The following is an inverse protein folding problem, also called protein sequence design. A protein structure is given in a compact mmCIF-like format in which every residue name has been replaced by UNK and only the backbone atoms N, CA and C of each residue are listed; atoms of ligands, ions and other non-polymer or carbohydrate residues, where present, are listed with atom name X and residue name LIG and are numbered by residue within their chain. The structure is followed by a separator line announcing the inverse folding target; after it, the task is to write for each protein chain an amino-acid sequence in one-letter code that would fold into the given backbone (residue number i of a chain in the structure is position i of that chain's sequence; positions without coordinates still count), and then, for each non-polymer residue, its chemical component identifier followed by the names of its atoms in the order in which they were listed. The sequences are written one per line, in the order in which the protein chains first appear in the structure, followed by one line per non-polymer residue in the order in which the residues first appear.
data_IF_897716174958
#
_entry.id   IF_897716174958
#
_cell.length_a   1.000
_cell.length_b   1.000
_cell.length_c   1.000
_cell.angle_alpha   90.00
_cell.angle_beta   90.00
_cell.angle_gamma   90.00
#
_symmetry.space_group_name_H-M   'P 1'
#
loop_
_entity.id
_entity.type
_entity.pdbx_description
1 polymer ?
#
# COMPACT_ATOMS: atom_id res chain seq x y z
N UNK A 1 -7.20 -0.42 -11.62
CA UNK A 1 -6.15 0.67 -11.38
C UNK A 1 -5.77 1.46 -10.90
N UNK A 2 -4.21 1.90 -10.53
CA UNK A 2 -4.06 2.48 -9.38
C UNK A 2 -4.16 4.05 -10.18
N UNK A 3 -3.46 4.97 -9.09
CA UNK A 3 -3.53 6.19 -9.06
C UNK A 3 -2.88 7.24 -8.04
N UNK A 4 -2.03 8.24 -8.22
CA UNK A 4 -1.50 9.10 -7.18
C UNK A 4 -1.50 10.64 -7.50
N UNK A 5 -1.56 11.30 -7.21
CA UNK A 5 -0.96 12.83 -7.58
C UNK A 5 -0.72 12.83 -9.09
N UNK A 6 0.18 12.75 -9.38
CA UNK A 6 0.95 12.81 -10.93
C UNK A 6 0.29 11.85 -11.84
N UNK A 7 -0.30 10.53 -11.62
CA UNK A 7 -0.53 9.33 -12.51
C UNK A 7 -1.82 9.26 -12.28
N UNK A 8 -2.75 8.88 -13.39
CA UNK A 8 -3.95 8.18 -13.30
C UNK A 8 -3.57 7.17 -13.89
N UNK A 9 -4.69 6.14 -13.85
CA UNK A 9 -4.98 4.47 -14.51
C UNK A 9 -3.64 3.85 -14.58
N UNK A 10 -3.11 3.77 -13.74
CA UNK A 10 -1.77 2.88 -13.38
C UNK A 10 -1.68 1.34 -13.14
N UNK A 11 -1.30 0.74 -14.18
CA UNK A 11 -1.50 -0.69 -13.91
C UNK A 11 -0.56 -1.62 -12.51
N UNK A 12 -0.96 -2.66 -12.28
CA UNK A 12 -0.06 -3.05 -10.92
C UNK A 12 1.44 -2.92 -11.20
N UNK A 13 1.93 -3.47 -12.67
CA UNK A 13 3.29 -3.61 -13.64
C UNK A 13 4.00 -1.68 -13.48
N UNK A 14 3.14 -1.18 -13.43
CA UNK A 14 3.39 0.50 -13.54
C UNK A 14 4.35 0.95 -11.77
N UNK A 15 2.94 0.46 -11.17
CA UNK A 15 3.08 0.55 -9.79
C UNK A 15 4.58 0.22 -8.84
N UNK A 16 5.01 -0.98 -9.27
CA UNK A 16 5.59 -2.04 -9.39
C UNK A 16 7.23 -1.45 -9.44
N UNK A 17 7.23 -0.46 -11.22
CA UNK A 17 8.16 0.01 -11.77
C UNK A 17 8.60 1.29 -10.71
N UNK A 18 7.80 1.90 -10.50
CA UNK A 18 7.87 2.95 -10.07
C UNK A 18 8.82 2.73 -8.65
N UNK A 19 7.84 1.98 -7.59
CA UNK A 19 8.28 1.01 -6.20
C UNK A 19 10.12 0.74 -6.64
N UNK A 20 10.59 0.14 -7.85
CA UNK A 20 11.52 -0.18 -7.46
C UNK A 20 12.57 1.10 -8.27
N UNK A 21 11.59 1.61 -8.73
CA UNK A 21 12.90 3.17 -9.15
C UNK A 21 12.97 3.88 -8.10
N UNK A 22 11.73 3.95 -7.72
CA UNK A 22 12.22 4.43 -5.92
C UNK A 22 13.20 3.82 -4.96
N UNK A 23 13.40 2.43 -4.97
CA UNK A 23 14.23 2.05 -4.39
C UNK A 23 15.91 2.35 -4.80
N UNK A 24 15.65 2.02 -6.23
CA UNK A 24 17.27 2.26 -6.94
C UNK A 24 17.99 3.56 -6.87
N UNK A 25 16.91 4.49 -6.19
CA UNK A 25 17.73 6.54 -6.16
C UNK A 25 18.37 6.04 -5.17
N UNK A 26 18.50 5.31 -4.25
CA UNK A 26 18.82 5.16 -2.89
C UNK A 26 19.07 3.67 -2.21
N UNK A 27 19.99 3.01 -2.92
CA UNK A 27 19.71 2.08 -2.11
C UNK A 27 20.07 1.43 -0.85
N UNK A 28 21.09 2.41 0.22
CA UNK A 28 21.31 1.83 0.98
C UNK A 28 19.90 2.35 2.43
N UNK A 29 19.43 2.83 1.31
CA UNK A 29 17.85 2.94 2.58
C UNK A 29 17.12 2.49 3.66
N UNK A 30 16.63 2.46 4.60
CA UNK A 30 16.26 1.38 4.81
C UNK A 30 14.54 1.72 4.27
N UNK A 31 14.02 0.72 4.00
CA UNK A 31 12.48 0.83 3.27
C UNK A 31 11.31 -0.16 3.66
N UNK A 32 9.91 0.42 4.05
CA UNK A 32 8.80 -0.04 4.25
C UNK A 32 7.99 -0.10 3.31
N UNK A 33 7.61 -1.22 2.73
CA UNK A 33 6.77 -1.19 2.13
C UNK A 33 5.24 -1.92 2.26
N UNK A 34 3.83 -0.57 2.84
CA UNK A 34 3.27 -0.71 3.33
C UNK A 34 1.70 -1.21 2.37
N UNK A 35 0.64 -2.11 2.72
CA UNK A 35 -0.84 -2.29 1.92
C UNK A 35 -1.70 -2.18 3.18
N UNK A 36 -3.00 -1.61 2.28
CA UNK A 36 -4.02 -1.42 3.53
C UNK A 36 -5.15 -0.86 2.87
N UNK A 37 -6.42 -1.29 3.11
CA UNK A 37 -7.55 -0.95 2.80
C UNK A 37 -8.60 -0.41 3.72
N UNK A 38 -9.06 1.02 3.37
CA UNK A 38 -9.89 1.88 4.18
C UNK A 38 -11.22 1.87 3.66
N UNK A 39 -12.50 1.90 4.34
CA UNK A 39 -13.82 1.90 3.95
C UNK A 39 -14.26 3.34 4.07
N UNK A 40 -15.03 3.88 3.21
CA UNK A 40 -15.95 4.83 3.62
C UNK A 40 -17.32 4.70 3.03
N UNK A 41 -18.07 4.27 4.31
CA UNK A 41 -20.06 4.57 3.93
C UNK A 41 -19.98 5.83 4.14
N UNK A 42 -20.80 5.11 2.55
CA UNK A 42 -22.27 6.55 2.28
C UNK A 42 -23.07 5.77 2.28
N UNK A 43 -24.73 7.00 2.12
CA UNK A 43 -26.49 6.17 1.83
C UNK A 43 -26.69 5.54 0.81
N UNK A 44 -25.98 5.75 -0.17
CA UNK A 44 -26.26 5.30 -1.68
C UNK A 44 -24.80 4.05 -1.79
N UNK A 45 -24.14 4.15 -0.82
CA UNK A 45 -22.56 3.10 -1.53
C UNK A 45 -21.20 3.01 -0.60
N UNK A 46 -20.79 2.00 -0.24
CA UNK A 46 -19.64 1.79 0.00
C UNK A 46 -18.20 2.01 -0.37
N UNK A 47 -17.28 3.07 -0.29
CA UNK A 47 -16.42 3.16 -0.97
C UNK A 47 -14.45 2.70 0.09
N UNK A 48 -14.36 1.53 -1.05
CA UNK A 48 -13.15 1.01 -0.78
C UNK A 48 -11.99 1.47 -1.29
N UNK A 49 -10.91 2.27 -0.60
CA UNK A 49 -9.57 2.34 -0.71
C UNK A 49 -8.10 1.59 -0.69
N UNK A 50 -7.68 1.14 -1.61
CA UNK A 50 -7.02 0.56 -1.23
C UNK A 50 -5.62 0.88 -1.61
N UNK A 51 -4.46 1.03 -0.59
CA UNK A 51 -3.45 2.23 -0.51
C UNK A 51 -1.85 0.93 -1.27
N UNK A 52 -0.98 1.45 -1.18
CA UNK A 52 0.51 1.24 -1.93
C UNK A 52 1.28 2.33 -1.60
N UNK A 53 2.35 1.82 -0.58
CA UNK A 53 2.83 2.74 0.01
C UNK A 53 4.95 2.37 0.15
N UNK A 54 5.57 3.02 -0.68
CA UNK A 54 6.85 2.20 -0.53
C UNK A 54 7.32 4.28 0.93
N UNK A 55 8.12 3.83 1.56
CA UNK A 55 8.93 4.41 2.73
C UNK A 55 10.36 3.67 2.64
N UNK A 56 11.16 5.18 2.67
CA UNK A 56 12.33 4.99 3.09
C UNK A 56 12.36 5.94 4.00
N UNK A 57 12.63 5.38 5.82
CA UNK A 57 12.68 5.66 6.36
C UNK A 57 13.37 7.02 6.94
N UNK A 58 12.84 8.09 6.92
CA UNK A 58 13.36 9.44 7.55
C UNK A 58 13.54 10.17 6.20
N UNK A 59 13.22 9.64 4.76
CA UNK A 59 13.43 10.36 3.65
C UNK A 59 12.43 10.05 2.69
N UNK A 60 10.96 10.41 3.08
CA UNK A 60 10.25 10.73 2.32
C UNK A 60 9.59 9.32 1.72
N UNK A 61 8.22 9.00 0.95
CA UNK A 61 7.53 8.51 0.27
C UNK A 61 7.09 7.97 -1.19
N UNK A 62 6.83 6.93 -1.38
CA UNK A 62 5.91 7.11 -2.58
C UNK A 62 4.40 6.64 -2.48
N UNK A 63 3.44 6.56 -2.95
CA UNK A 63 1.99 6.42 -2.67
C UNK A 63 1.40 6.19 -3.89
N UNK A 64 0.44 5.50 -3.71
CA UNK A 64 -0.64 5.32 -4.82
C UNK A 64 -1.61 4.57 -4.29
N UNK A 65 -2.75 4.80 -4.80
CA UNK A 65 -3.89 3.81 -4.32
C UNK A 65 -5.02 3.19 -5.09
N UNK A 66 -5.86 2.59 -5.06
CA UNK A 66 -7.10 2.34 -6.30
C UNK A 66 -8.48 2.53 -5.25
N UNK A 67 -9.39 2.90 -6.44
CA UNK A 67 -10.91 2.65 -5.47
C UNK A 67 -11.89 1.54 -5.88
N UNK A 68 -12.66 1.38 -4.80
CA UNK A 68 -13.88 0.46 -5.31
C UNK A 68 -15.06 0.30 -4.77
N UNK A 69 -16.23 0.37 -5.55
CA UNK A 69 -17.46 0.99 -5.08
C UNK A 69 -18.60 -0.40 -4.67
N UNK A 70 -18.58 -0.34 -3.53
CA UNK A 70 -19.86 -1.36 -3.61
C UNK A 70 -21.19 -0.48 -3.53
N UNK A 71 -21.95 -1.20 -4.16
CA UNK A 71 -23.34 0.12 -5.03
C UNK A 71 -24.49 -0.21 -3.82
N UNK A 72 -24.18 -0.42 -2.47
CA UNK A 72 -24.85 -0.61 -1.24
C UNK A 72 -24.44 -0.31 -0.05
N UNK A 73 -25.11 0.67 1.13
CA UNK A 73 -24.32 0.34 2.78
C UNK A 73 -24.03 -0.66 2.98
N UNK A 74 -22.52 -0.75 3.54
CA UNK A 74 -21.84 -2.00 4.55
C UNK A 74 -22.47 -1.16 5.91
N UNK A 75 -23.13 -1.73 6.25
CA UNK A 75 -23.05 -1.29 8.40
C UNK A 75 -22.60 -2.10 9.22
N UNK A 76 -22.48 -3.03 8.88
CA UNK A 76 -22.20 -4.02 9.16
C UNK A 76 -20.64 -4.34 9.72
N UNK A 77 -19.88 -3.69 10.49
CA UNK A 77 -18.43 -3.83 10.71
C UNK A 77 -17.60 -4.86 10.22
N UNK A 78 -18.03 -6.54 10.89
CA UNK A 78 -17.25 -7.25 10.70
C UNK A 78 -17.54 -7.52 8.94
N UNK A 79 -18.34 -7.19 8.22
CA UNK A 79 -18.53 -7.40 6.62
C UNK A 79 -17.66 -6.53 6.36
N UNK A 80 -17.29 -5.18 6.69
CA UNK A 80 -16.38 -3.89 5.96
C UNK A 80 -15.18 -4.75 6.21
N UNK A 81 -14.76 -5.12 7.78
CA UNK A 81 -13.33 -5.34 7.79
C UNK A 81 -12.83 -6.60 7.37
N UNK A 82 -13.93 -7.52 6.89
CA UNK A 82 -13.52 -8.78 5.85
C UNK A 82 -13.77 -8.50 4.65
N UNK A 83 -14.06 -7.47 3.88
CA UNK A 83 -13.93 -7.20 2.97
C UNK A 83 -12.14 -6.18 2.29
N UNK A 84 -12.13 -5.43 3.32
CA UNK A 84 -10.92 -4.72 3.44
C UNK A 84 -9.79 -5.64 3.62
N UNK A 85 -9.82 -6.63 4.43
CA UNK A 85 -8.75 -7.79 3.98
C UNK A 85 -8.83 -7.98 3.21
N UNK A 86 -9.47 -8.90 2.63
CA UNK A 86 -9.75 -9.40 1.24
C UNK A 86 -8.99 -8.73 -0.16
N UNK A 87 -9.64 -7.26 -0.03
CA UNK A 87 -9.01 -6.49 -0.51
C UNK A 87 -7.25 -6.49 -0.67
N UNK A 88 -6.77 -6.23 0.68
CA UNK A 88 -5.66 -5.89 0.76
C UNK A 88 -4.45 -7.08 0.26
N UNK A 89 -5.53 -8.31 0.69
CA UNK A 89 -4.98 -9.63 0.57
C UNK A 89 -4.72 -9.65 -1.44
N UNK A 90 -5.57 -9.62 -1.83
CA UNK A 90 -5.78 -9.45 -3.33
C UNK A 90 -4.58 -8.57 -3.55
N UNK A 91 -4.17 -7.23 -3.19
CA UNK A 91 -3.21 -6.62 -3.34
C UNK A 91 -1.75 -6.93 -3.33
N UNK A 92 -1.57 -7.63 -2.36
CA UNK A 92 -0.28 -7.96 -1.72
C UNK A 92 -0.06 -9.80 -2.58
N UNK A 93 -1.06 -10.14 -2.61
CA UNK A 93 -0.97 -11.32 -3.90
C UNK A 93 0.10 -11.20 -4.91
N UNK A 94 -0.75 -9.53 -5.54
CA UNK A 94 0.38 -9.19 -6.78
C UNK A 94 1.85 -9.05 -6.74
N UNK A 95 1.83 -8.96 -5.24
CA UNK A 95 3.81 -8.94 -4.85
C UNK A 95 3.97 -10.30 -5.14
N UNK A 96 4.21 -11.50 -5.90
CA UNK A 96 4.40 -12.44 -6.29
C UNK A 96 5.81 -12.73 -5.66
N UNK A 97 6.25 -13.82 -5.00
CA UNK A 97 7.73 -14.37 -4.91
C UNK A 97 9.12 -13.80 -5.85
N UNK A 98 9.14 -13.68 -6.67
CA UNK A 98 9.74 -13.09 -7.93
C UNK A 98 10.05 -11.54 -7.58
N UNK A 99 8.59 -10.87 -8.14
CA UNK A 99 8.68 -9.30 -7.82
C UNK A 99 9.35 -9.28 -6.08
N UNK A 100 9.27 -9.83 -4.85
CA UNK A 100 9.58 -9.79 -4.32
C UNK A 100 11.08 -9.78 -3.46
N UNK A 101 11.60 -10.89 -4.88
CA UNK A 101 12.84 -10.87 -5.02
C UNK A 101 14.09 -9.76 -5.84
N UNK A 102 13.04 -9.28 -6.82
CA UNK A 102 13.27 -8.28 -7.81
C UNK A 102 13.53 -7.25 -6.52
N UNK A 103 12.69 -6.60 -5.32
CA UNK A 103 12.99 -5.65 -4.60
C UNK A 103 13.84 -6.01 -3.19
N UNK A 104 14.13 -7.47 -2.87
CA UNK A 104 15.41 -7.51 -2.16
C UNK A 104 16.59 -7.24 -2.44
N UNK A 105 16.83 -7.64 -4.18
CA UNK A 105 18.11 -7.45 -4.72
C UNK A 105 18.40 -6.20 -4.67
N UNK A 106 17.30 -5.41 -4.95
CA UNK A 106 18.04 -3.65 -4.50
C UNK A 106 18.82 -3.21 -3.84
N UNK A 107 18.55 -4.13 -2.36
CA UNK A 107 18.61 -3.61 -1.05
C UNK A 107 20.25 -4.71 -0.55
N UNK A 108 19.93 -6.03 -0.93
CA UNK A 108 20.81 -7.46 -1.05
C UNK A 108 22.45 -6.76 -0.94
N UNK A 109 23.03 -5.81 -2.22
CA UNK A 109 24.63 -5.46 -1.78
C UNK A 109 24.82 -4.48 -0.22
N UNK A 110 23.88 -4.19 -0.27
CA UNK A 110 24.50 -2.56 0.85
C UNK A 110 23.48 -3.15 2.73
N UNK A 111 23.52 -4.80 2.40
CA UNK A 111 22.96 -4.46 4.43
C UNK A 111 23.80 -4.36 4.60
N UNK A 112 24.74 -4.92 4.73
CA UNK A 112 26.14 -4.60 5.54
C UNK A 112 26.45 -3.18 5.72
N UNK A 113 25.97 -2.32 5.17
CA UNK A 113 25.83 -0.38 4.93
C UNK A 113 24.75 -0.08 6.06
N UNK A 114 23.96 -1.08 6.39
CA UNK A 114 22.36 -0.35 6.59
C UNK A 114 21.45 -0.74 6.19
N UNK A 115 21.47 -1.45 4.89
CA UNK A 115 20.28 -0.89 4.22
C UNK A 115 19.27 -1.87 4.44
N UNK A 116 17.72 -1.96 4.94
CA UNK A 116 16.52 -3.06 5.54
C UNK A 116 15.69 -2.48 4.20
N UNK A 117 14.45 -3.58 4.64
CA UNK A 117 13.63 -3.72 3.43
C UNK A 117 12.90 -5.05 4.19
N UNK A 118 11.64 -4.09 4.51
CA UNK A 118 10.24 -4.72 5.20
C UNK A 118 8.72 -5.16 4.31
N UNK A 119 8.09 -5.68 4.10
CA UNK A 119 6.94 -5.68 3.66
C UNK A 119 5.83 -5.96 4.84
N UNK A 120 4.51 -5.07 5.01
CA UNK A 120 3.67 -5.25 5.75
C UNK A 120 2.35 -4.84 5.33
N UNK A 121 1.12 -6.20 5.50
CA UNK A 121 -0.09 -5.90 5.80
C UNK A 121 -0.17 -5.68 6.70
N UNK A 122 -1.39 -4.15 6.45
CA UNK A 122 -2.19 -3.54 7.60
C UNK A 122 -3.56 -4.40 7.65
N UNK A 123 -4.03 -4.76 8.36
CA UNK A 123 -5.15 -5.02 8.97
C UNK A 123 -5.84 -4.15 9.81
N UNK A 124 -6.13 -3.01 10.04
CA UNK A 124 -6.37 -2.41 10.96
C UNK A 124 -7.76 -2.89 11.41
N UNK A 125 -7.82 -3.71 12.42
CA UNK A 125 -8.72 -4.32 13.69
C UNK A 125 -8.72 -3.38 14.81
N UNK A 126 -9.48 -1.98 14.39
CA UNK A 126 -9.59 -0.96 15.70
C UNK A 126 -9.96 0.59 14.99
N UNK A 127 -11.44 0.95 16.53
CA UNK A 127 -11.11 2.42 16.26
C UNK A 127 -10.39 2.74 17.02
N UNK A 128 -8.81 2.78 16.40
CA UNK A 128 -7.74 3.58 17.02
C UNK A 128 -7.21 4.87 16.23
N UNK A 129 -6.60 5.53 17.10
CA UNK A 129 -6.62 7.42 16.84
C UNK A 129 -6.61 7.45 15.29
N UNK A 130 -8.20 8.44 15.25
CA UNK A 130 -8.09 8.91 14.13
C UNK A 130 -6.98 9.94 13.57
N UNK A 131 -6.13 10.22 12.63
CA UNK A 131 -5.19 10.87 11.90
C UNK A 131 -5.83 12.00 12.19
N UNK A 132 -5.94 12.57 13.17
CA UNK A 132 -6.43 14.18 12.98
C UNK A 132 -5.51 15.44 12.29
N UNK A 133 -5.72 15.29 10.83
CA UNK A 133 -5.01 16.26 10.45
C UNK A 133 -5.68 17.62 10.66
N UNK A 134 -5.17 18.00 12.08
CA UNK A 134 -5.74 19.48 12.41
C UNK A 134 -4.87 20.36 11.12
N UNK A 135 -6.12 20.86 10.36
CA UNK A 135 -5.61 22.17 9.33
C UNK A 135 -5.63 23.22 10.41
#
# INVERSE_FOLDING_TARGET
MFQNLTHKKMKFEEVFSHILTFMKSEPIGDYKLMMGTDSQVHPSHTLFITGIVIQRVGKGAWACFRKEVVHREMTTLHERISYETSLTEQVAALFTEEKKNDLIEVVLPYIYKGATFTIEGHIDIGSGDRNRTRV
#
